data_IF_085055389750
#
_entry.id   IF_085055389750
#
_cell.length_a   1.000
_cell.length_b   1.000
_cell.length_c   1.000
_cell.angle_alpha   90.00
_cell.angle_beta   90.00
_cell.angle_gamma   90.00
#
_symmetry.space_group_name_H-M   'P 1'
#
loop_
_entity.id
_entity.type
_entity.pdbx_description
1 polymer ?
#
# COMPACT_ATOMS: atom_id res chain seq x y z
N UNK A 1 -18.90 14.52 2.41
CA UNK A 1 -19.97 14.04 1.15
C UNK A 1 -20.00 12.72 0.87
N UNK A 2 -21.00 11.49 0.22
CA UNK A 2 -20.52 10.44 0.30
C UNK A 2 -20.91 10.54 -1.39
N UNK A 3 -20.17 10.19 -2.11
CA UNK A 3 -20.27 9.71 -3.96
C UNK A 3 -20.62 8.37 -4.19
N UNK A 4 -21.70 8.11 -4.88
CA UNK A 4 -22.04 6.34 -5.28
C UNK A 4 -21.73 6.50 -6.20
N UNK A 5 -20.57 5.53 -7.02
CA UNK A 5 -19.79 5.04 -8.19
C UNK A 5 -20.63 3.40 -8.07
N UNK A 6 -21.16 3.28 -9.11
CA UNK A 6 -21.76 1.70 -9.68
C UNK A 6 -19.82 1.28 -10.77
N UNK A 7 -19.62 -0.11 -10.24
CA UNK A 7 -18.37 -0.56 -11.22
C UNK A 7 -18.49 -1.84 -11.50
N UNK A 8 -18.84 -2.06 -12.77
CA UNK A 8 -18.77 -3.51 -13.02
C UNK A 8 -17.97 -4.58 -12.91
N UNK A 9 -17.71 -5.17 -12.31
CA UNK A 9 -16.66 -6.45 -11.95
C UNK A 9 -16.62 -7.80 -12.89
N UNK A 10 -15.57 -8.18 -13.04
CA UNK A 10 -15.53 -9.75 -13.75
C UNK A 10 -16.06 -10.68 -12.27
N UNK A 11 -17.11 -11.84 -13.40
CA UNK A 11 -18.45 -12.89 -12.40
C UNK A 11 -17.21 -13.48 -11.56
N UNK A 12 -15.35 -13.50 -12.17
CA UNK A 12 -14.57 -14.10 -10.93
C UNK A 12 -14.19 -13.33 -9.81
N UNK A 13 -14.30 -12.06 -10.16
CA UNK A 13 -14.08 -10.58 -8.77
C UNK A 13 -15.12 -10.86 -7.64
N UNK A 14 -16.49 -10.87 -8.36
CA UNK A 14 -18.25 -11.06 -7.81
C UNK A 14 -17.71 -12.02 -7.00
N UNK A 15 -17.54 -13.03 -7.22
CA UNK A 15 -17.68 -14.61 -6.51
C UNK A 15 -16.74 -14.41 -5.41
N UNK A 16 -15.45 -14.13 -5.85
CA UNK A 16 -14.49 -14.15 -4.60
C UNK A 16 -14.68 -12.78 -3.40
N UNK A 17 -15.27 -12.00 -3.86
CA UNK A 17 -15.59 -10.86 -2.86
C UNK A 17 -16.70 -10.91 -1.99
N UNK A 18 -17.88 -11.88 -3.01
CA UNK A 18 -18.88 -12.62 -2.02
C UNK A 18 -18.53 -13.62 -1.24
N UNK A 19 -17.48 -14.55 -1.84
CA UNK A 19 -16.55 -15.39 -0.59
C UNK A 19 -16.08 -15.09 0.69
N UNK A 20 -15.26 -14.07 0.18
CA UNK A 20 -14.19 -13.18 1.33
C UNK A 20 -15.43 -12.53 2.45
N UNK A 21 -16.54 -11.71 1.78
CA UNK A 21 -17.73 -11.27 2.86
C UNK A 21 -18.05 -11.99 3.43
N UNK A 22 -18.25 -13.87 3.49
CA UNK A 22 -18.89 -14.55 4.28
C UNK A 22 -17.89 -15.08 4.96
N UNK A 23 -16.55 -15.08 4.76
CA UNK A 23 -15.65 -15.68 5.64
C UNK A 23 -15.12 -14.84 6.76
N UNK A 24 -15.24 -13.66 6.22
CA UNK A 24 -15.31 -11.91 7.32
C UNK A 24 -16.11 -11.81 7.87
N UNK A 25 -17.25 -11.95 7.70
CA UNK A 25 -18.17 -11.23 7.96
C UNK A 25 -18.47 -9.81 8.37
N UNK A 26 -17.90 -9.25 7.16
CA UNK A 26 -17.84 -7.85 6.63
C UNK A 26 -18.63 -7.54 5.01
N UNK A 27 -19.11 -6.48 5.36
CA UNK A 27 -19.93 -6.32 3.96
C UNK A 27 -19.06 -6.16 2.88
N UNK A 28 -19.43 -6.28 1.60
CA UNK A 28 -19.12 -6.39 0.30
C UNK A 28 -18.14 -4.77 0.21
N UNK A 29 -19.06 -4.00 0.43
CA UNK A 29 -18.83 -2.37 0.74
C UNK A 29 -17.98 -1.95 1.00
N UNK A 30 -17.82 -2.27 2.42
CA UNK A 30 -16.74 -2.30 3.29
C UNK A 30 -15.25 -2.80 3.08
N UNK A 31 -15.40 -4.17 2.92
CA UNK A 31 -13.86 -4.42 1.61
C UNK A 31 -13.78 -3.70 0.45
N UNK A 32 -14.49 -3.20 -0.34
CA UNK A 32 -13.72 -2.03 -1.51
C UNK A 32 -13.40 -1.29 -1.29
N UNK A 33 -14.05 -0.66 0.03
CA UNK A 33 -13.82 0.74 0.42
C UNK A 33 -12.19 0.63 1.16
N UNK A 34 -12.34 -0.27 2.16
CA UNK A 34 -10.73 -0.46 2.53
C UNK A 34 -9.50 -0.54 1.53
N UNK A 35 -9.95 -1.34 0.70
CA UNK A 35 -8.99 -1.61 -0.66
C UNK A 35 -8.41 -0.29 -0.59
N UNK A 36 -9.60 0.60 -1.48
CA UNK A 36 -9.37 1.75 -2.28
C UNK A 36 -8.59 2.50 -1.45
N UNK A 37 -8.89 2.62 -0.05
CA UNK A 37 -7.91 3.42 0.97
C UNK A 37 -6.99 2.93 0.93
N UNK A 38 -6.27 1.57 0.89
CA UNK A 38 -5.21 0.86 1.25
C UNK A 38 -4.30 1.33 -0.25
N UNK A 39 -5.41 1.37 -1.10
CA UNK A 39 -4.36 1.26 -2.67
C UNK A 39 -4.09 3.13 -2.77
N UNK A 40 -5.37 4.05 -2.22
CA UNK A 40 -4.55 5.42 -2.08
C UNK A 40 -3.52 5.51 -0.79
N UNK A 41 -3.51 5.03 -0.44
CA UNK A 41 -2.34 5.10 0.70
C UNK A 41 -0.60 4.55 0.13
N UNK A 42 -1.04 3.98 -0.33
CA UNK A 42 0.04 2.93 -1.54
C UNK A 42 0.68 3.46 -2.33
N UNK A 43 -0.47 4.45 -2.94
CA UNK A 43 -0.07 5.17 -4.19
C UNK A 43 1.14 6.55 -4.18
N UNK A 44 1.06 7.18 -2.65
CA UNK A 44 1.94 8.13 -2.90
C UNK A 44 3.06 7.32 -2.58
N UNK A 45 4.16 7.34 -3.36
CA UNK A 45 5.43 6.72 -3.91
C UNK A 45 6.41 7.43 -2.46
N UNK A 46 6.93 6.10 -1.86
CA UNK A 46 7.61 5.93 -0.94
C UNK A 46 8.15 7.54 -0.56
N UNK A 47 7.43 8.08 0.72
CA UNK A 47 7.39 9.11 0.91
C UNK A 47 8.63 9.77 1.97
N UNK A 48 9.40 8.24 2.39
CA UNK A 48 10.69 8.07 2.90
C UNK A 48 11.92 8.42 1.63
N UNK A 49 11.98 8.75 0.75
CA UNK A 49 12.09 8.93 -0.51
C UNK A 49 12.57 9.85 -1.01
N UNK A 50 11.75 11.08 -0.81
CA UNK A 50 12.30 12.15 -0.20
C UNK A 50 13.65 12.99 0.76
N UNK A 51 14.13 12.02 1.19
CA UNK A 51 14.93 12.13 2.16
C UNK A 51 16.00 11.06 1.72
N UNK A 52 15.70 10.83 0.13
CA UNK A 52 16.91 9.97 -0.28
C UNK A 52 18.11 11.07 -0.90
N UNK A 53 19.48 11.50 -0.74
CA UNK A 53 20.37 12.19 -1.18
C UNK A 53 19.86 13.57 -0.67
N UNK A 54 19.25 13.67 0.64
CA UNK A 54 18.84 14.92 1.38
C UNK A 54 20.27 15.67 2.34
N UNK A 55 21.21 14.75 2.98
CA UNK A 55 22.16 14.36 3.10
C UNK A 55 23.29 14.20 2.52
N UNK A 56 23.96 14.94 2.13
CA UNK A 56 25.77 15.26 1.70
C UNK A 56 27.10 14.35 2.35
N UNK A 57 26.69 13.55 2.73
CA UNK A 57 28.29 12.72 3.58
C UNK A 57 29.08 11.55 3.30
N UNK A 58 30.32 11.79 3.77
CA UNK A 58 31.60 10.42 3.70
C UNK A 58 30.80 9.29 3.22
N UNK A 59 31.24 8.63 2.21
CA UNK A 59 30.93 7.61 0.96
C UNK A 59 30.92 6.12 2.22
N UNK A 60 31.81 6.48 3.72
CA UNK A 60 31.50 5.30 4.61
C UNK A 60 30.66 5.55 5.47
N UNK A 61 29.89 6.60 5.83
CA UNK A 61 29.23 6.66 6.59
C UNK A 61 28.61 5.19 6.70
N UNK A 62 27.52 4.35 6.28
CA UNK A 62 27.48 3.56 6.04
C UNK A 62 27.78 2.49 6.35
N UNK A 63 29.02 2.54 6.70
CA UNK A 63 29.95 0.72 7.13
C UNK A 63 29.55 0.38 8.46
N UNK A 64 28.89 -0.85 8.86
CA UNK A 64 29.30 -1.79 9.84
C UNK A 64 30.74 -1.60 10.28
N UNK A 65 31.11 -1.57 11.50
CA UNK A 65 31.98 -0.93 11.99
C UNK A 65 33.47 -2.72 11.61
N UNK A 66 32.46 -4.04 11.26
CA UNK A 66 33.61 -4.67 10.85
C UNK A 66 33.88 -4.54 9.36
N UNK A 67 33.12 -3.69 8.55
CA UNK A 67 33.59 -3.46 7.19
C UNK A 67 34.20 -2.36 6.84
N UNK A 68 34.44 -1.61 7.80
CA UNK A 68 35.40 -0.74 7.36
C UNK A 68 36.95 -0.98 6.84
N UNK A 69 37.05 -0.85 5.36
CA UNK A 69 38.59 -0.85 5.03
C UNK A 69 39.51 0.39 5.04
N UNK A 70 39.99 -0.36 6.21
CA UNK A 70 41.27 0.30 6.66
C UNK A 70 41.85 -1.00 6.49
#
# INVERSE_FOLDING_TARGET
>A
MRQTITVRLSQELAAWLEDVAAKTGVSQGKIIRDQLEKAKAKGSGQPFMRLAGAVRGPRNLSSRKGFSRS
#
